data_IF_022910582865
#
_entry.id   IF_022910582865
#
_cell.length_a   1.000
_cell.length_b   1.000
_cell.length_c   1.000
_cell.angle_alpha   90.00
_cell.angle_beta   90.00
_cell.angle_gamma   90.00
#
_symmetry.space_group_name_H-M   'P 1'
#
loop_
_entity.id
_entity.type
_entity.pdbx_description
1 polymer ?
#
# COMPACT_ATOMS: atom_id res chain seq x y z
N UNK A 1 9.75 -9.27 25.96
CA UNK A 1 8.47 -8.17 26.31
C UNK A 1 7.22 -8.44 25.03
N UNK A 2 6.31 -7.83 26.22
CA UNK A 2 4.93 -8.14 24.80
C UNK A 2 5.09 -6.57 24.16
N UNK A 3 5.12 -6.11 22.93
CA UNK A 3 4.69 -4.71 22.49
C UNK A 3 3.57 -5.00 22.54
N UNK A 4 2.93 -3.27 22.89
CA UNK A 4 1.21 -3.10 22.79
C UNK A 4 1.24 -2.69 21.78
N UNK A 5 0.26 -3.06 20.41
CA UNK A 5 -0.15 -3.17 19.12
C UNK A 5 -1.78 -2.73 19.27
N UNK A 6 -2.21 -1.57 18.62
CA UNK A 6 -3.93 -1.30 18.44
C UNK A 6 -4.44 -2.92 17.88
N UNK A 7 -5.52 -3.51 18.83
CA UNK A 7 -6.23 -4.63 18.51
C UNK A 7 -6.42 -4.76 17.33
N UNK A 8 -7.52 -3.39 16.59
CA UNK A 8 -7.94 -3.75 15.48
C UNK A 8 -7.44 -2.68 14.67
N UNK A 9 -7.60 -2.87 13.39
CA UNK A 9 -8.02 -1.51 12.08
C UNK A 9 -8.69 -1.49 11.55
N UNK A 10 -9.13 -0.21 10.99
CA UNK A 10 -10.18 0.12 10.35
C UNK A 10 -10.10 -0.60 8.75
N UNK A 11 -8.77 -0.29 8.11
CA UNK A 11 -8.48 -0.59 6.62
C UNK A 11 -9.16 -2.42 6.78
N UNK A 12 -10.32 -2.75 5.83
CA UNK A 12 -11.10 -3.94 5.60
C UNK A 12 -10.18 -5.01 4.94
N UNK A 13 -9.38 -3.89 3.57
CA UNK A 13 -8.58 -4.37 2.57
C UNK A 13 -7.43 -4.77 2.53
N UNK A 14 -6.56 -4.69 3.24
CA UNK A 14 -5.10 -5.20 4.21
C UNK A 14 -5.65 -6.25 5.03
N UNK A 15 -6.12 -7.22 3.96
CA UNK A 15 -6.58 -8.58 4.35
C UNK A 15 -5.39 -9.69 4.76
N UNK A 16 -4.48 -9.64 4.62
CA UNK A 16 -3.18 -10.87 4.98
C UNK A 16 -2.81 -10.31 6.65
N UNK A 17 -2.79 -11.61 7.28
CA UNK A 17 -2.51 -11.39 8.66
C UNK A 17 -1.51 -10.47 8.80
N UNK A 18 -0.10 -10.68 8.47
CA UNK A 18 1.29 -10.11 8.87
C UNK A 18 1.02 -8.73 8.32
N UNK A 19 0.72 -8.60 7.76
CA UNK A 19 0.56 -7.00 6.56
C UNK A 19 -0.30 -6.19 7.87
N UNK A 20 -1.45 -6.46 8.84
CA UNK A 20 -1.97 -5.97 9.34
C UNK A 20 -1.12 -6.08 10.85
N UNK A 21 -0.53 -7.01 10.93
CA UNK A 21 0.43 -6.83 12.31
C UNK A 21 1.40 -6.00 11.61
N UNK A 22 2.40 -5.82 10.62
CA UNK A 22 2.99 -5.02 10.91
C UNK A 22 2.24 -3.57 10.44
N UNK A 23 1.49 -3.27 10.12
CA UNK A 23 0.26 -1.75 9.99
C UNK A 23 0.13 -1.13 11.65
N UNK A 24 -0.33 -2.56 12.19
CA UNK A 24 -0.23 -1.86 13.75
C UNK A 24 0.88 -1.64 14.51
N UNK A 25 2.34 -2.15 13.93
CA UNK A 25 3.04 -1.56 14.19
C UNK A 25 3.45 -0.54 14.41
N UNK A 26 3.68 0.00 12.99
CA UNK A 26 3.39 1.22 12.49
C UNK A 26 3.12 2.33 13.88
N UNK A 27 1.63 1.96 13.72
CA UNK A 27 0.51 2.97 14.32
C UNK A 27 0.65 3.26 16.05
N UNK A 28 1.86 1.86 16.42
CA UNK A 28 2.49 1.84 18.02
C UNK A 28 3.80 2.74 18.02
N UNK A 29 4.11 3.35 16.99
CA UNK A 29 5.53 3.82 17.02
C UNK A 29 6.23 2.80 17.07
N UNK A 30 6.61 1.23 16.93
CA UNK A 30 7.37 0.42 17.36
C UNK A 30 8.68 -0.07 16.40
N UNK A 31 9.13 0.39 16.39
CA UNK A 31 10.55 0.25 15.45
C UNK A 31 11.48 -1.15 15.69
N UNK A 32 11.28 -1.86 16.11
CA UNK A 32 11.78 -3.20 16.27
C UNK A 32 10.65 -3.92 15.68
N UNK A 33 9.30 -3.88 16.02
CA UNK A 33 8.09 -4.79 15.32
C UNK A 33 8.22 -3.92 13.70
N UNK A 34 8.28 -2.89 13.77
CA UNK A 34 8.04 -2.12 12.20
C UNK A 34 9.40 -2.96 11.28
N UNK A 35 10.79 -3.02 11.65
CA UNK A 35 11.75 -3.41 11.06
C UNK A 35 11.53 -4.62 10.89
N UNK A 36 11.12 -5.82 11.53
CA UNK A 36 10.83 -6.74 11.54
C UNK A 36 9.92 -6.96 10.26
N UNK A 37 8.88 -6.55 10.08
CA UNK A 37 7.64 -6.49 9.48
C UNK A 37 7.98 -6.82 7.91
N UNK A 38 9.05 -5.03 7.97
CA UNK A 38 9.82 -4.72 6.94
C UNK A 38 10.55 -5.63 5.73
N UNK A 39 11.28 -6.41 6.84
CA UNK A 39 11.83 -7.89 5.96
C UNK A 39 11.18 -8.47 5.64
N UNK A 40 9.83 -8.82 6.42
CA UNK A 40 8.70 -10.11 5.75
C UNK A 40 8.47 -9.24 4.73
N UNK A 41 7.89 -8.29 4.62
CA UNK A 41 7.17 -7.78 3.70
C UNK A 41 7.86 -7.94 2.58
N UNK A 42 9.27 -7.03 2.30
CA UNK A 42 10.08 -7.15 1.45
C UNK A 42 10.88 -8.23 0.78
N UNK A 43 10.20 -9.60 1.36
CA UNK A 43 10.36 -10.96 1.19
C UNK A 43 9.50 -11.44 0.16
N UNK A 44 8.60 -11.70 0.80
CA UNK A 44 7.19 -11.67 0.54
C UNK A 44 6.76 -11.08 -0.78
N UNK A 45 6.89 -11.13 -2.11
CA UNK A 45 6.32 -10.22 -2.94
C UNK A 45 5.31 -10.83 -4.03
N UNK A 46 4.68 -12.52 -3.43
CA UNK A 46 3.65 -13.14 -3.92
C UNK A 46 2.70 -12.46 -4.10
N UNK A 47 1.90 -13.25 -4.91
CA UNK A 47 0.04 -12.68 -5.35
C UNK A 47 -0.64 -13.20 -3.95
N UNK A 48 -1.26 -12.92 -3.07
CA UNK A 48 -1.62 -12.44 -2.20
C UNK A 48 -0.81 -12.61 -0.83
N UNK A 49 0.40 -12.20 -0.90
CA UNK A 49 1.20 -12.07 -0.11
C UNK A 49 1.28 -11.05 0.45
N UNK A 50 2.18 -11.02 1.64
CA UNK A 50 2.47 -9.71 2.48
C UNK A 50 2.30 -8.33 1.86
N UNK A 51 3.46 -7.92 0.71
CA UNK A 51 3.40 -7.14 0.23
C UNK A 51 1.88 -6.14 -0.66
N UNK A 52 1.49 -7.36 -1.03
CA UNK A 52 0.39 -7.41 -2.15
C UNK A 52 -0.82 -6.72 -1.45
N UNK A 53 -0.76 -7.49 0.02
CA UNK A 53 -1.90 -7.43 0.66
C UNK A 53 -2.33 -5.71 1.19
N UNK A 54 -0.47 -5.14 1.42
CA UNK A 54 -0.66 -3.74 1.81
C UNK A 54 -0.83 -2.84 0.53
N UNK A 55 -0.22 -2.98 -0.74
CA UNK A 55 -0.45 -2.26 -1.62
C UNK A 55 -2.00 -1.81 -2.15
N UNK A 56 -2.65 -3.52 -1.78
CA UNK A 56 -3.84 -3.25 -2.31
C UNK A 56 -4.81 -2.68 -1.40
N UNK A 57 -4.61 -2.60 -0.09
CA UNK A 57 -4.98 -2.00 1.27
C UNK A 57 -5.18 -0.59 0.69
N UNK A 58 -3.62 -0.20 0.44
CA UNK A 58 -3.72 1.21 0.33
C UNK A 58 -4.06 1.84 -0.81
N UNK A 59 -4.19 1.29 -2.18
CA UNK A 59 -4.96 1.65 -3.67
C UNK A 59 -6.17 1.57 -3.14
N UNK A 60 -6.98 0.84 -2.63
CA UNK A 60 -8.54 1.08 -2.37
C UNK A 60 -8.92 2.13 -1.25
N UNK A 61 -8.23 2.09 0.03
CA UNK A 61 -8.16 3.34 0.55
C UNK A 61 -8.11 4.59 -0.08
N UNK A 62 -7.11 5.10 -0.96
CA UNK A 62 -6.70 6.25 -1.47
C UNK A 62 -7.68 6.37 -2.45
N UNK A 63 -8.16 5.71 -3.51
CA UNK A 63 -8.90 5.69 -4.47
C UNK A 63 -10.30 6.13 -4.25
N UNK A 64 -11.04 5.66 -2.77
CA UNK A 64 -12.43 5.82 -1.88
C UNK A 64 -11.89 7.21 -0.99
N UNK A 65 -10.79 7.79 -1.16
CA UNK A 65 -10.65 9.17 -0.61
C UNK A 65 -10.65 10.04 -1.63
N UNK A 66 -10.51 9.56 -3.06
CA UNK A 66 -10.08 10.58 -3.76
C UNK A 66 -11.56 10.27 -5.18
N UNK A 67 -12.28 10.00 -4.49
CA UNK A 67 -13.38 9.29 -5.29
C UNK A 67 -14.50 10.36 -5.31
N UNK A 68 -14.71 11.46 -5.99
CA UNK A 68 -15.53 12.38 -6.42
C UNK A 68 -17.00 12.14 -7.55
N UNK A 69 -17.85 12.27 -7.05
CA UNK A 69 -19.60 12.02 -7.24
C UNK A 69 -19.50 12.24 -8.10
N UNK A 70 -18.91 14.08 -8.37
CA UNK A 70 -19.52 14.99 -9.45
C UNK A 70 -18.49 14.66 -10.83
N UNK A 71 -17.34 13.78 -10.39
CA UNK A 71 -16.69 13.72 -11.33
C UNK A 71 -16.41 12.30 -11.62
N UNK A 72 -17.16 11.07 -11.37
CA UNK A 72 -16.65 9.54 -11.01
C UNK A 72 -15.69 9.37 -12.32
N UNK A 73 -14.56 8.81 -11.99
CA UNK A 73 -13.52 7.99 -12.21
C UNK A 73 -14.05 6.89 -13.32
N UNK A 74 -13.40 6.85 -14.75
CA UNK A 74 -13.53 5.78 -15.74
C UNK A 74 -12.79 4.95 -15.52
N UNK A 75 -13.11 3.50 -15.16
CA UNK A 75 -12.54 2.43 -14.64
C UNK A 75 -12.44 1.05 -16.47
N UNK A 76 -10.80 0.57 -17.12
CA UNK A 76 -10.16 0.61 -15.75
C UNK A 76 -9.19 1.96 -15.96
N UNK A 77 -8.39 2.21 -14.81
CA UNK A 77 -7.66 3.07 -14.85
C UNK A 77 -6.05 3.09 -14.05
N UNK A 78 -4.93 3.23 -14.28
CA UNK A 78 -3.71 3.05 -13.60
C UNK A 78 -4.08 4.16 -12.48
N UNK A 79 -3.72 3.48 -11.27
CA UNK A 79 -3.33 4.38 -9.86
C UNK A 79 -3.10 5.84 -9.92
N UNK A 80 -1.75 5.88 -10.72
CA UNK A 80 -1.35 6.95 -11.14
C UNK A 80 -2.30 8.02 -11.63
N UNK A 81 -3.17 7.71 -12.84
CA UNK A 81 -3.76 8.57 -13.30
C UNK A 81 -5.28 8.98 -12.65
N UNK A 82 -5.92 8.53 -11.77
CA UNK A 82 -6.67 8.84 -10.77
C UNK A 82 -6.36 9.85 -9.81
N UNK A 83 -4.81 8.86 -8.68
CA UNK A 83 -4.45 9.99 -8.08
C UNK A 83 -4.15 11.64 -8.17
N UNK A 84 -4.62 12.62 -7.15
CA UNK A 84 -4.60 13.94 -7.34
C UNK A 84 -2.91 14.10 -8.12
N UNK A 85 -2.78 15.21 -7.92
CA UNK A 85 -1.35 15.81 -8.80
C UNK A 85 -0.31 15.48 -7.37
N UNK A 86 -0.77 16.30 -6.57
CA UNK A 86 -0.03 16.77 -4.79
C UNK A 86 0.17 15.16 -4.45
N UNK A 87 -0.83 14.25 -4.55
CA UNK A 87 -0.51 13.08 -4.23
C UNK A 87 0.84 11.99 -4.74
N UNK A 88 0.46 12.13 -6.07
CA UNK A 88 1.80 11.79 -6.68
C UNK A 88 3.31 12.83 -6.64
N UNK A 89 3.16 13.72 -6.47
CA UNK A 89 4.46 14.71 -5.96
C UNK A 89 5.25 14.28 -4.99
N UNK A 90 4.21 13.56 -3.79
CA UNK A 90 4.74 12.84 -2.51
C UNK A 90 5.76 12.00 -2.48
N UNK A 91 5.06 10.62 -3.95
CA UNK A 91 5.69 9.76 -3.85
C UNK A 91 7.17 9.78 -4.42
N UNK A 92 8.12 8.58 -3.48
CA UNK A 92 9.01 8.50 -4.56
C UNK A 92 8.77 8.09 -5.77
N UNK A 93 10.09 7.89 -6.82
CA UNK A 93 10.13 7.71 -8.13
C UNK A 93 9.97 6.42 -8.36
N UNK A 94 10.03 5.30 -7.63
CA UNK A 94 9.85 3.99 -7.33
C UNK A 94 8.68 3.11 -6.98
N UNK A 95 7.67 4.49 -6.16
CA UNK A 95 5.96 4.17 -5.96
C UNK A 95 5.53 4.57 -7.26
N UNK A 96 5.52 5.89 -7.30
CA UNK A 96 5.27 6.02 -9.10
C UNK A 96 5.18 5.20 -10.33
N UNK A 97 5.95 4.84 -10.48
CA UNK A 97 6.93 3.71 -11.30
C UNK A 97 5.29 2.77 -11.01
N UNK A 98 5.37 2.25 -9.76
CA UNK A 98 4.43 0.78 -9.20
C UNK A 98 3.19 1.47 -9.59
N UNK A 99 3.37 3.21 -9.11
CA UNK A 99 1.32 3.14 -9.60
C UNK A 99 1.03 3.14 -10.98
N UNK A 100 1.58 3.50 -11.87
CA UNK A 100 1.87 3.89 -13.34
C UNK A 100 1.16 2.41 -14.05
N UNK A 101 1.13 0.83 -13.40
CA UNK A 101 1.24 -0.17 -13.66
C UNK A 101 0.34 -0.57 -13.09
N UNK A 102 0.05 -0.72 -11.61
CA UNK A 102 -1.16 -0.76 -11.25
C UNK A 102 -2.81 -0.07 -11.33
N UNK A 103 -3.23 -1.00 -11.42
CA UNK A 103 -5.09 -0.53 -12.59
C UNK A 103 -5.99 -0.66 -11.57
N UNK A 104 -6.63 -0.05 -11.24
CA UNK A 104 -8.14 -0.09 -10.77
C UNK A 104 -9.00 -0.06 -11.51
N UNK A 105 -9.52 -1.38 -10.97
CA UNK A 105 -10.53 -1.93 -12.32
C UNK A 105 -11.68 -1.44 -11.85
N UNK A 106 -12.73 -1.48 -10.85
CA UNK A 106 -13.82 -0.75 -10.48
C UNK A 106 -13.52 0.06 -9.01
N UNK A 107 -14.30 0.26 -8.36
CA UNK A 107 -14.45 0.84 -6.68
C UNK A 107 -13.77 0.18 -5.92
N UNK A 108 -13.96 -1.53 -6.22
CA UNK A 108 -13.39 -1.99 -4.93
C UNK A 108 -12.35 -3.30 -5.55
N UNK A 109 -11.75 -2.81 -6.98
CA UNK A 109 -11.36 -3.92 -7.83
C UNK A 109 -9.67 -3.31 -7.54
N UNK A 110 -8.66 -3.52 -7.78
CA UNK A 110 -7.32 -3.26 -8.15
C UNK A 110 -6.62 -4.75 -8.52
N UNK A 111 -6.01 -4.39 -9.93
CA UNK A 111 -4.86 -5.67 -10.33
C UNK A 111 -3.28 -5.00 -10.15
N UNK A 112 -2.84 -5.25 -8.98
CA UNK A 112 -1.28 -5.31 -8.33
C UNK A 112 -0.45 -5.97 -9.14
N UNK A 113 -0.66 -6.85 -10.36
CA UNK A 113 0.08 -8.17 -10.60
C UNK A 113 1.13 -7.47 -11.27
N UNK A 114 1.09 -6.62 -12.11
CA UNK A 114 2.06 -5.42 -12.77
C UNK A 114 2.86 -5.11 -11.76
N UNK A 115 2.15 -4.60 -10.82
CA UNK A 115 3.46 -3.72 -9.67
C UNK A 115 4.17 -4.97 -9.23
N UNK A 116 3.58 -6.04 -8.75
CA UNK A 116 4.61 -7.09 -7.99
C UNK A 116 5.62 -7.05 -8.95
N UNK A 117 5.28 -7.56 -10.10
CA UNK A 117 6.31 -8.11 -11.30
C UNK A 117 7.63 -6.60 -11.37
N UNK A 118 6.83 -5.57 -11.11
CA UNK A 118 8.24 -4.76 -11.27
C UNK A 118 9.22 -4.50 -9.99
N UNK A 119 8.38 -4.58 -8.53
CA UNK A 119 8.74 -4.78 -7.56
C UNK A 119 10.03 -5.99 -7.03
N UNK A 120 9.91 -6.73 -8.05
CA UNK A 120 10.59 -7.86 -8.34
C UNK A 120 11.80 -7.32 -9.17
N UNK A 121 11.81 -6.50 -9.68
CA UNK A 121 12.78 -6.41 -10.53
C UNK A 121 13.97 -5.10 -9.98
N UNK A 122 13.08 -4.50 -9.04
CA UNK A 122 13.38 -3.54 -8.39
C UNK A 122 14.77 -4.00 -7.26
N UNK A 123 16.15 -2.59 -7.18
CA UNK A 123 16.58 -2.84 -5.82
C UNK A 123 16.10 -2.87 -4.33
N UNK A 124 16.58 -3.36 -3.81
CA UNK A 124 16.08 -3.72 -2.22
C UNK A 124 16.29 -2.37 -2.04
N UNK A 125 16.38 -1.28 -1.83
CA UNK A 125 16.45 0.22 -1.83
C UNK A 125 15.40 0.73 -2.19
N UNK A 126 14.82 0.50 -3.48
CA UNK A 126 13.74 1.33 -4.54
C UNK A 126 12.53 0.42 -3.31
N UNK A 127 12.32 -0.90 -3.35
CA UNK A 127 11.17 -1.88 -2.74
C UNK A 127 11.39 -1.42 -1.11
N UNK A 128 12.40 -0.81 -0.54
CA UNK A 128 11.72 -0.02 1.17
C UNK A 128 11.36 1.00 0.73
N UNK A 129 11.58 1.71 -0.60
CA UNK A 129 10.82 3.63 -0.48
C UNK A 129 9.38 3.37 -0.52
N UNK A 130 9.08 2.05 -1.92
CA UNK A 130 7.22 1.91 -2.18
C UNK A 130 7.17 1.22 -0.88
N UNK A 131 7.92 0.69 -0.01
CA UNK A 131 7.31 -0.15 1.36
C UNK A 131 6.49 1.50 2.65
N UNK A 132 7.59 1.82 2.03
CA UNK A 132 7.09 3.13 3.34
C UNK A 132 5.94 4.33 2.92
N UNK A 133 6.21 4.42 1.60
CA UNK A 133 5.33 4.94 0.64
C UNK A 133 3.75 4.95 1.18
N UNK A 134 3.51 3.44 0.85
CA UNK A 134 2.43 2.70 1.38
C UNK A 134 2.39 2.90 2.36
N UNK A 135 3.34 2.21 3.59
CA UNK A 135 2.93 1.99 4.96
C UNK A 135 2.22 3.45 5.73
N UNK A 136 3.23 4.92 4.96
CA UNK A 136 2.35 6.31 6.04
C UNK A 136 1.25 6.07 5.28
N UNK A 137 1.04 6.17 4.01
CA UNK A 137 -0.17 6.09 2.92
C UNK A 137 -1.43 5.24 3.90
N UNK A 138 -1.22 4.03 4.71
CA UNK A 138 -1.85 3.35 4.99
C UNK A 138 -2.57 3.79 6.53
N UNK A 139 -1.32 4.04 7.18
CA UNK A 139 -1.22 4.55 8.58
C UNK A 139 -1.99 5.94 8.80
N UNK A 140 -1.68 6.77 7.73
CA UNK A 140 -2.91 8.05 8.04
C UNK A 140 -4.15 8.09 7.92
N UNK A 141 -4.85 6.96 6.88
CA UNK A 141 -6.13 6.92 6.83
C UNK A 141 -6.05 5.94 8.08
N UNK A 142 -5.74 5.35 8.88
CA UNK A 142 -5.80 4.52 9.97
C UNK A 142 -5.88 5.59 11.33
N UNK A 143 -5.33 6.85 11.49
CA UNK A 143 -5.74 7.73 12.05
C UNK A 143 -7.31 8.10 12.62
#
# INVERSE_FOLDING_TARGET
MGHRHPSKLKNPEVSHARARWLLRAELAGCDACRAEGDKDALADLASDGIFDSLITGFVLARVQQWHSPSRPSQYPATVYRVAPIDERDFWWAPTQHCMRVCTVTGPEGVDTVPALRELRLMSGSDRSLVLDDIIDGLAETEG
#
